data_IF_868359339686
#
_entry.id   IF_868359339686
#
_cell.length_a   1.000
_cell.length_b   1.000
_cell.length_c   1.000
_cell.angle_alpha   90.00
_cell.angle_beta   90.00
_cell.angle_gamma   90.00
#
_symmetry.space_group_name_H-M   'P 1'
#
loop_
_entity.id
_entity.type
_entity.pdbx_description
1 polymer ?
#
# COMPACT_ATOMS: atom_id res chain seq x y z
N UNK A 1 -3.75 -6.80 2.96
CA UNK A 1 -4.94 -6.55 3.80
C UNK A 1 -4.25 -7.14 5.49
N UNK A 2 -3.07 -8.29 4.78
CA UNK A 2 -2.90 -8.80 6.70
C UNK A 2 -2.31 -7.87 7.57
N UNK A 3 -1.72 -6.54 7.30
CA UNK A 3 -1.31 -5.42 8.02
C UNK A 3 -2.42 -4.64 8.34
N UNK A 4 -3.55 -4.30 7.56
CA UNK A 4 -4.97 -3.46 7.71
C UNK A 4 -5.50 -4.23 8.90
N UNK A 5 -5.97 -5.74 8.77
CA UNK A 5 -6.79 -6.56 9.97
C UNK A 5 -5.42 -6.48 10.87
N UNK A 6 -4.60 -6.82 10.97
CA UNK A 6 -3.60 -6.64 12.26
C UNK A 6 -3.44 -5.37 12.97
N UNK A 7 -3.67 -4.29 12.44
CA UNK A 7 -4.05 -2.57 12.88
C UNK A 7 -5.58 -3.16 13.38
N UNK A 8 -6.39 -3.18 12.59
CA UNK A 8 -8.22 -3.12 13.66
C UNK A 8 -7.92 -4.22 14.26
N UNK A 9 -7.30 -5.16 15.01
CA UNK A 9 -6.75 -6.09 16.11
C UNK A 9 -6.23 -5.20 17.14
N UNK A 10 -5.29 -4.40 16.69
CA UNK A 10 -4.16 -4.04 17.63
C UNK A 10 -4.23 -2.45 17.87
N UNK A 11 -5.67 -1.85 17.19
CA UNK A 11 -5.10 -0.24 16.67
C UNK A 11 -5.45 0.38 18.46
N UNK A 12 -4.82 1.52 18.18
CA UNK A 12 -4.32 2.44 19.28
C UNK A 12 -3.83 1.48 20.44
N UNK A 13 -2.50 0.61 20.40
CA UNK A 13 -2.12 -0.20 21.25
C UNK A 13 -0.90 -0.05 20.26
N UNK A 14 0.24 -1.06 21.65
CA UNK A 14 1.95 -1.24 21.86
C UNK A 14 1.95 -1.84 20.52
N UNK A 15 1.01 -3.18 20.05
CA UNK A 15 1.27 -4.01 18.58
C UNK A 15 0.74 -2.97 17.52
N UNK A 16 0.17 -2.03 17.69
CA UNK A 16 -0.19 -1.45 16.42
C UNK A 16 1.00 -0.82 15.18
N UNK A 17 1.31 -1.16 14.20
CA UNK A 17 2.64 -1.21 13.03
C UNK A 17 2.17 0.55 12.80
N UNK A 18 1.50 0.85 12.82
CA UNK A 18 1.13 2.49 12.11
C UNK A 18 0.00 3.34 13.35
N UNK A 19 0.62 3.20 14.77
CA UNK A 19 -0.24 3.66 15.56
C UNK A 19 0.16 5.05 15.22
N UNK A 20 -0.76 5.75 15.16
CA UNK A 20 -0.98 8.11 15.67
C UNK A 20 -0.48 8.40 16.66
N UNK A 21 -0.23 7.40 17.69
CA UNK A 21 0.63 7.84 19.23
C UNK A 21 2.15 7.71 18.87
N UNK A 22 2.18 6.91 18.06
CA UNK A 22 3.63 6.98 17.95
C UNK A 22 4.06 8.20 16.85
N UNK A 23 3.54 9.22 16.37
CA UNK A 23 3.54 10.23 15.99
C UNK A 23 3.24 10.23 14.59
N UNK A 24 2.41 11.97 14.44
CA UNK A 24 2.17 11.84 13.09
C UNK A 24 3.07 11.59 11.59
N UNK A 25 4.19 11.52 11.31
CA UNK A 25 5.03 11.16 10.14
C UNK A 25 5.56 9.40 10.95
N UNK A 26 5.27 9.12 11.67
CA UNK A 26 5.20 7.57 11.72
C UNK A 26 3.79 6.93 11.46
N UNK A 27 2.69 7.32 11.49
CA UNK A 27 1.35 6.76 11.21
C UNK A 27 0.97 7.50 9.84
N UNK A 28 1.58 8.33 9.21
CA UNK A 28 1.47 9.02 7.83
C UNK A 28 2.65 7.84 7.08
N UNK A 29 3.74 7.88 6.91
CA UNK A 29 4.67 7.21 5.96
C UNK A 29 5.74 6.48 7.07
N UNK A 30 6.37 6.88 7.92
CA UNK A 30 7.24 6.35 8.82
C UNK A 30 7.60 4.49 8.68
N UNK A 31 6.25 4.01 9.13
CA UNK A 31 6.37 2.83 9.71
C UNK A 31 6.45 2.11 7.83
N UNK A 32 6.45 3.04 6.87
CA UNK A 32 6.58 2.05 5.95
C UNK A 32 8.39 1.33 5.76
N UNK A 33 9.06 3.02 5.89
CA UNK A 33 10.24 2.63 5.72
C UNK A 33 11.22 1.30 7.19
N UNK A 34 10.17 1.33 7.96
CA UNK A 34 10.96 0.19 8.99
C UNK A 34 10.93 -0.91 8.36
N UNK A 35 12.10 -2.14 8.64
CA UNK A 35 12.64 -3.00 8.19
C UNK A 35 11.84 -4.18 8.77
N UNK A 36 11.14 -3.48 10.15
CA UNK A 36 10.95 -4.92 11.38
C UNK A 36 9.87 -4.68 10.95
N UNK A 37 8.18 -3.74 10.56
CA UNK A 37 7.26 -4.04 10.47
C UNK A 37 7.22 -5.08 9.24
N UNK A 38 7.68 -5.54 8.38
CA UNK A 38 7.00 -6.75 7.48
C UNK A 38 7.14 -7.77 8.16
N UNK A 39 8.57 -7.91 9.09
CA UNK A 39 8.89 -8.75 10.15
C UNK A 39 8.05 -9.51 10.97
N UNK A 40 7.48 -8.54 11.94
CA UNK A 40 6.23 -8.36 12.68
C UNK A 40 5.30 -9.42 12.08
N UNK A 41 4.87 -9.00 10.78
CA UNK A 41 3.46 -9.80 9.89
C UNK A 41 3.74 -11.03 9.03
N UNK A 42 5.31 -11.90 9.73
CA UNK A 42 5.42 -12.74 8.36
C UNK A 42 4.80 -14.04 9.62
N UNK A 43 4.67 -13.60 10.55
CA UNK A 43 4.11 -15.65 11.64
C UNK A 43 2.91 -14.90 11.75
N UNK A 44 1.86 -13.64 10.92
CA UNK A 44 0.69 -13.96 10.88
C UNK A 44 -0.24 -14.11 10.15
N UNK A 45 -0.98 -14.98 11.02
CA UNK A 45 -1.52 -15.88 9.27
C UNK A 45 -3.24 -15.61 9.88
N UNK A 46 -3.54 -14.33 9.31
CA UNK A 46 -5.03 -13.58 9.31
C UNK A 46 -5.41 -13.37 7.96
N UNK A 47 -5.15 -13.98 6.80
CA UNK A 47 -5.68 -14.08 5.40
C UNK A 47 -5.47 -15.42 5.01
N UNK A 48 -5.55 -16.03 5.24
CA UNK A 48 -5.96 -17.66 4.87
C UNK A 48 -7.35 -18.03 4.15
N UNK A 49 -8.56 -16.90 4.36
CA UNK A 49 -9.33 -17.04 3.50
C UNK A 49 -9.39 -16.78 2.10
N UNK A 50 -8.04 -15.20 2.09
CA UNK A 50 -7.93 -14.79 0.58
C UNK A 50 -6.50 -15.19 0.05
N UNK A 51 -6.19 -16.31 0.18
CA UNK A 51 -5.08 -16.93 -0.10
C UNK A 51 -5.37 -18.08 -1.20
N UNK A 52 -6.58 -18.57 -0.75
CA UNK A 52 -7.02 -19.68 -2.21
C UNK A 52 -7.76 -18.76 -2.71
N UNK A 53 -8.19 -17.48 -2.60
CA UNK A 53 -8.98 -16.98 -4.43
C UNK A 53 -8.19 -16.49 -5.72
N UNK A 54 -8.38 -17.03 -6.71
CA UNK A 54 -7.57 -17.03 -7.74
C UNK A 54 -7.48 -15.89 -8.34
N UNK A 55 -8.39 -14.57 -8.07
CA UNK A 55 -8.19 -13.17 -8.05
C UNK A 55 -6.90 -13.00 -7.54
N UNK A 56 -6.86 -12.93 -6.13
CA UNK A 56 -5.66 -12.70 -4.98
C UNK A 56 -4.06 -13.34 -5.79
N UNK A 57 -4.08 -14.61 -5.42
CA UNK A 57 -3.20 -15.29 -6.62
C UNK A 57 -2.67 -14.41 -7.76
N UNK A 58 -3.81 -14.35 -9.27
CA UNK A 58 -3.34 -13.44 -10.12
C UNK A 58 -2.33 -12.33 -9.52
N UNK A 59 -3.02 -11.27 -8.86
CA UNK A 59 -2.61 -10.38 -8.01
C UNK A 59 -1.73 -9.96 -7.81
N UNK A 60 -0.78 -11.36 -6.61
CA UNK A 60 0.23 -11.56 -6.44
C UNK A 60 1.20 -11.86 -7.40
N UNK A 61 0.96 -12.18 -8.69
CA UNK A 61 2.50 -12.89 -9.77
C UNK A 61 2.84 -11.39 -10.55
N UNK A 62 3.52 -11.07 -9.77
CA UNK A 62 4.77 -9.92 -10.03
C UNK A 62 4.33 -9.72 -11.38
N UNK A 63 4.81 -10.57 -12.73
CA UNK A 63 4.60 -10.50 -13.93
C UNK A 63 3.40 -9.62 -14.30
N UNK A 64 2.49 -10.16 -13.90
CA UNK A 64 0.61 -9.86 -14.32
C UNK A 64 0.69 -8.37 -13.86
N UNK A 65 1.10 -7.97 -12.39
CA UNK A 65 0.93 -7.19 -11.86
C UNK A 65 1.79 -5.35 -12.19
N UNK A 66 3.31 -5.96 -12.61
CA UNK A 66 3.63 -4.84 -13.25
C UNK A 66 3.62 -4.78 -14.62
N UNK A 67 2.95 -5.78 -15.13
CA UNK A 67 2.55 -5.40 -16.78
C UNK A 67 1.57 -4.42 -16.67
N UNK A 68 0.89 -5.52 -16.11
CA UNK A 68 -1.25 -4.29 -16.10
C UNK A 68 -1.06 -3.07 -15.35
N UNK A 69 -0.22 -3.01 -13.84
CA UNK A 69 -1.14 -1.70 -13.26
C UNK A 69 0.56 -0.78 -13.40
N UNK A 70 2.02 -1.13 -13.86
CA UNK A 70 2.58 -0.01 -14.33
C UNK A 70 3.24 0.11 -15.36
N UNK A 71 3.71 -1.01 -16.59
CA UNK A 71 4.00 -0.96 -17.36
C UNK A 71 2.55 -0.04 -18.56
N UNK A 72 2.01 -1.63 -18.70
CA UNK A 72 0.39 -0.91 -19.90
C UNK A 72 0.00 0.49 -19.36
N UNK A 73 -0.18 1.09 -18.10
CA UNK A 73 -0.76 2.40 -17.94
C UNK A 73 0.39 3.61 -18.08
N UNK A 74 1.50 3.12 -18.04
CA UNK A 74 3.04 4.35 -18.90
C UNK A 74 3.02 4.11 -20.21
N UNK A 75 2.44 3.14 -20.72
CA UNK A 75 2.84 3.46 -22.32
C UNK A 75 1.45 4.27 -22.79
N UNK A 76 0.79 3.43 -22.64
CA UNK A 76 -0.85 4.41 -22.74
C UNK A 76 -0.73 5.92 -22.57
N UNK A 77 -0.58 6.64 -21.84
CA UNK A 77 -0.51 7.79 -21.31
C UNK A 77 0.77 8.43 -21.83
N UNK A 78 1.95 7.71 -22.18
CA UNK A 78 2.92 8.02 -23.20
C UNK A 78 2.69 8.36 -25.03
N UNK A 79 1.80 7.42 -24.94
CA UNK A 79 1.68 7.25 -26.06
C UNK A 79 0.21 8.49 -26.51
N UNK A 80 -0.73 8.88 -25.58
CA UNK A 80 -1.94 9.69 -25.20
C UNK A 80 -1.15 10.80 -25.73
N UNK A 81 -0.15 11.40 -24.88
CA UNK A 81 0.45 12.82 -24.73
C UNK A 81 2.16 12.82 -23.83
N UNK A 82 2.44 12.37 -24.47
CA UNK A 82 4.21 12.38 -23.61
C UNK A 82 4.42 12.05 -22.52
N UNK A 83 5.54 12.47 -22.37
CA UNK A 83 5.74 12.52 -20.95
C UNK A 83 5.13 13.51 -19.48
N UNK A 84 4.42 14.31 -20.18
CA UNK A 84 3.50 15.64 -19.14
C UNK A 84 2.50 14.52 -18.60
N UNK A 85 1.95 13.66 -19.71
CA UNK A 85 0.56 12.75 -19.26
C UNK A 85 0.72 11.73 -18.37
N UNK A 86 2.36 11.32 -18.61
CA UNK A 86 2.69 10.16 -17.62
C UNK A 86 2.94 10.89 -16.53
N UNK A 87 3.77 11.93 -16.05
CA UNK A 87 3.91 12.95 -15.21
C UNK A 87 2.49 12.92 -14.55
N UNK A 88 2.22 13.39 -14.67
CA UNK A 88 0.71 14.14 -14.07
C UNK A 88 -0.48 12.62 -13.87
N UNK A 89 -0.96 12.57 -15.12
CA UNK A 89 -1.81 10.85 -14.87
C UNK A 89 -1.12 9.94 -13.97
N UNK A 90 0.55 9.49 -13.67
CA UNK A 90 0.65 8.33 -12.91
C UNK A 90 1.11 8.82 -11.84
N UNK A 91 2.47 9.58 -12.33
CA UNK A 91 3.61 9.87 -10.88
C UNK A 91 3.06 10.93 -9.85
N UNK A 92 1.99 12.22 -10.62
CA UNK A 92 1.77 12.52 -9.27
C UNK A 92 0.23 12.16 -8.90
N UNK A 93 -0.77 12.09 -9.56
CA UNK A 93 -1.82 10.77 -9.30
C UNK A 93 -1.03 9.62 -8.36
N UNK A 94 -0.19 8.93 -8.36
CA UNK A 94 0.09 7.65 -7.27
C UNK A 94 0.45 8.43 -6.08
N UNK A 95 1.09 9.71 -5.62
CA UNK A 95 1.93 10.67 -4.77
C UNK A 95 0.51 11.03 -4.02
N UNK A 96 -0.64 11.51 -4.85
CA UNK A 96 -1.51 11.69 -4.18
C UNK A 96 -2.28 11.03 -3.44
N UNK A 97 -2.50 10.11 -3.91
CA UNK A 97 -3.21 8.55 -3.71
C UNK A 97 -2.74 7.87 -2.64
N UNK A 98 -1.51 7.57 -2.35
CA UNK A 98 -0.47 7.55 -1.30
C UNK A 98 -0.79 8.30 -0.31
N UNK A 99 -0.49 9.81 -0.29
CA UNK A 99 -1.13 10.38 0.69
C UNK A 99 -2.78 10.59 1.39
N UNK A 100 -3.77 10.24 0.48
CA UNK A 100 -4.60 10.17 1.17
C UNK A 100 -5.02 8.91 1.66
N UNK A 101 -4.43 7.64 1.46
CA UNK A 101 -4.51 6.63 1.83
C UNK A 101 -3.99 6.50 3.15
N UNK A 102 -2.78 7.03 3.40
CA UNK A 102 -1.96 7.16 4.51
C UNK A 102 -2.10 8.28 5.36
N UNK A 103 -3.24 9.10 5.04
CA UNK A 103 -4.15 10.56 5.83
C UNK A 103 -5.39 9.53 6.54
N UNK A 104 -5.16 8.64 6.12
CA UNK A 104 -6.86 7.60 7.13
C UNK A 104 -5.62 7.35 8.36
N UNK A 105 -4.65 6.92 7.87
CA UNK A 105 -3.93 6.27 9.40
C UNK A 105 -3.37 7.16 10.43
N UNK A 106 -3.19 8.64 10.02
CA UNK A 106 -2.45 9.55 10.75
C UNK A 106 -3.78 10.54 11.26
N UNK A 107 -4.14 11.78 9.97
CA UNK A 107 -5.24 12.27 10.46
C UNK A 107 -6.58 11.37 10.26
N UNK A 108 -6.86 10.34 10.33
CA UNK A 108 -8.02 9.87 10.57
C UNK A 108 -8.38 9.12 11.75
N UNK A 109 -7.48 8.97 12.69
CA UNK A 109 -7.20 8.08 13.84
C UNK A 109 -6.90 9.40 14.88
#
# INVERSE_FOLDING_TARGET
VRMHRYHHVHSDKEHDLHSPFDGLVWAHVGFMFDASTPQKLESVDNCRDMQRQEFYQLMENATFYTASSIVLPILALYALGGLPYVCWGFCLRQVWIWHATWGVNSLGH
#
